data_IF_207552567729
#
_entry.id   IF_207552567729
#
_cell.length_a   1.000
_cell.length_b   1.000
_cell.length_c   1.000
_cell.angle_alpha   90.00
_cell.angle_beta   90.00
_cell.angle_gamma   90.00
#
_symmetry.space_group_name_H-M   'P 1'
#
loop_
_entity.id
_entity.type
_entity.pdbx_description
1 polymer ?
#
# COMPACT_ATOMS: atom_id res chain seq x y z
N UNK A 1 -4.35 -6.55 12.44
CA UNK A 1 -5.75 -7.13 12.01
C UNK A 1 -4.72 -8.10 10.70
N UNK A 2 -4.93 -8.92 10.24
CA UNK A 2 -4.44 -9.67 9.28
C UNK A 2 -5.55 -9.54 8.36
N UNK A 3 -5.66 -9.50 6.79
CA UNK A 3 -6.75 -9.79 6.37
C UNK A 3 -7.13 -11.57 5.98
N UNK A 4 -8.11 -11.77 5.70
CA UNK A 4 -8.30 -13.44 5.43
C UNK A 4 -8.77 -13.52 4.12
N UNK A 5 -8.92 -14.56 3.45
CA UNK A 5 -9.04 -15.59 2.50
C UNK A 5 -10.20 -16.79 2.49
N UNK A 6 -11.34 -16.09 2.69
CA UNK A 6 -12.44 -17.14 2.45
C UNK A 6 -13.08 -18.08 0.91
N UNK A 7 -12.52 -18.97 0.78
CA UNK A 7 -12.85 -20.18 -0.14
C UNK A 7 -14.46 -20.37 -0.37
N UNK A 8 -14.90 -20.23 -1.30
CA UNK A 8 -16.51 -20.72 -1.22
C UNK A 8 -16.76 -22.10 -1.59
N UNK A 9 -17.33 -22.48 -0.89
CA UNK A 9 -17.52 -24.64 -0.90
C UNK A 9 -18.71 -24.66 -2.03
N UNK A 10 -19.36 -23.82 -2.34
CA UNK A 10 -20.40 -24.30 -3.59
C UNK A 10 -21.86 -24.63 -3.14
N UNK A 11 -22.02 -24.69 -1.84
CA UNK A 11 -22.85 -25.06 -1.25
C UNK A 11 -23.57 -23.92 -0.17
N UNK A 12 -23.21 -22.74 -0.51
CA UNK A 12 -23.63 -21.31 0.95
C UNK A 12 -22.59 -21.08 1.81
N UNK A 13 -21.86 -22.24 2.28
CA UNK A 13 -20.60 -22.01 3.03
C UNK A 13 -19.21 -21.52 2.28
N UNK A 14 -18.48 -20.51 3.54
CA UNK A 14 -17.16 -20.69 2.76
C UNK A 14 -16.17 -20.90 4.31
N UNK A 15 -14.59 -21.31 3.41
CA UNK A 15 -13.75 -21.78 4.24
C UNK A 15 -12.66 -20.32 3.97
N UNK A 16 -12.05 -20.25 5.74
CA UNK A 16 -10.53 -19.78 5.73
C UNK A 16 -9.32 -20.19 5.17
N UNK A 17 -8.83 -20.05 3.95
CA UNK A 17 -7.73 -20.78 3.54
C UNK A 17 -6.51 -20.18 3.12
N UNK A 18 -6.50 -18.84 3.63
CA UNK A 18 -5.09 -17.66 3.51
C UNK A 18 -3.87 -18.63 3.38
N UNK A 19 -3.65 -19.16 4.00
CA UNK A 19 -2.34 -20.30 4.34
C UNK A 19 -1.80 -20.83 2.99
N UNK A 20 -2.98 -21.46 1.98
CA UNK A 20 -2.81 -22.20 0.95
C UNK A 20 -3.16 -21.63 -0.40
N UNK A 21 -3.66 -20.37 -0.32
CA UNK A 21 -4.27 -19.47 -1.53
C UNK A 21 -2.87 -18.25 -1.59
N UNK A 22 -2.68 -17.80 -0.92
CA UNK A 22 -1.80 -16.18 -1.20
C UNK A 22 -0.10 -16.57 -0.12
N UNK A 23 0.94 -16.21 -0.33
CA UNK A 23 1.97 -16.06 -0.04
C UNK A 23 2.54 -15.53 1.19
N UNK A 24 1.75 -14.11 0.48
CA UNK A 24 2.02 -12.61 1.25
C UNK A 24 0.87 -11.82 1.07
N UNK A 25 0.69 -10.94 1.94
CA UNK A 25 -0.30 -9.82 2.25
C UNK A 25 -0.30 -8.59 2.54
N UNK A 26 -1.00 -7.60 1.96
CA UNK A 26 -0.49 -6.43 2.36
C UNK A 26 -1.35 -6.18 3.64
N UNK A 27 -0.74 -4.84 3.98
CA UNK A 27 -0.67 -4.38 5.44
C UNK A 27 -1.29 -3.70 5.89
N UNK A 28 -1.92 -2.49 5.21
CA UNK A 28 -2.98 -1.81 5.59
C UNK A 28 -4.24 -1.83 4.51
N UNK A 29 -3.67 -2.61 3.64
CA UNK A 29 -5.11 -2.89 2.49
C UNK A 29 -6.47 -1.76 2.61
N UNK A 30 -5.67 -0.80 1.51
CA UNK A 30 -6.41 0.46 1.69
C UNK A 30 -7.35 0.41 0.45
N UNK A 31 -7.49 -0.40 -0.50
CA UNK A 31 -8.53 -0.71 -1.86
C UNK A 31 -7.94 -1.84 -2.28
N UNK A 32 -8.97 -2.17 -3.19
CA UNK A 32 -8.48 -3.48 -3.81
C UNK A 32 -9.47 -3.37 -4.68
N UNK A 33 -8.85 -4.57 -6.07
CA UNK A 33 -9.75 -5.01 -7.24
C UNK A 33 -9.60 -5.93 -7.89
N UNK A 34 -10.39 -6.05 -9.13
CA UNK A 34 -9.98 -7.53 -9.39
C UNK A 34 -10.21 -7.53 -11.22
N UNK A 35 -9.40 -7.87 -11.82
CA UNK A 35 -9.45 -8.04 -13.14
C UNK A 35 -8.36 -9.12 -13.81
N UNK A 36 -8.74 -9.63 -14.71
CA UNK A 36 -7.73 -10.45 -15.40
C UNK A 36 -6.75 -9.24 -16.31
N UNK A 37 -5.48 -9.44 -16.16
CA UNK A 37 -4.33 -8.70 -15.74
C UNK A 37 -3.50 -9.32 -17.33
N UNK A 38 -3.34 -10.43 -18.14
CA UNK A 38 -2.89 -11.10 -18.92
C UNK A 38 -3.75 -11.76 -19.73
N UNK A 39 -4.84 -11.47 -19.46
CA UNK A 39 -6.02 -12.07 -20.79
C UNK A 39 -5.81 -13.85 -20.70
N UNK A 40 -5.81 -14.59 -19.41
CA UNK A 40 -5.54 -16.46 -19.47
C UNK A 40 -6.94 -16.63 -19.14
N UNK A 41 -7.85 -15.66 -18.83
CA UNK A 41 -9.11 -16.44 -18.25
C UNK A 41 -9.76 -16.43 -16.72
N UNK A 42 -8.38 -16.33 -15.84
CA UNK A 42 -8.40 -16.32 -14.78
C UNK A 42 -8.05 -14.80 -13.99
N UNK A 43 -9.20 -14.45 -13.14
CA UNK A 43 -8.87 -13.32 -12.49
C UNK A 43 -7.83 -12.93 -11.51
N UNK A 44 -7.61 -11.87 -11.47
CA UNK A 44 -6.11 -11.12 -10.46
C UNK A 44 -7.07 -10.44 -9.38
N UNK A 45 -6.13 -10.32 -8.21
CA UNK A 45 -6.70 -9.49 -7.08
C UNK A 45 -5.13 -8.27 -7.43
N UNK A 46 -5.51 -7.14 -6.81
CA UNK A 46 -4.59 -6.40 -6.40
C UNK A 46 -4.65 -5.48 -5.03
N UNK A 47 -4.60 -5.54 -4.02
CA UNK A 47 -4.59 -4.94 -3.19
C UNK A 47 -3.64 -4.00 -2.35
N UNK A 48 -3.72 -2.64 -2.55
CA UNK A 48 -3.11 -1.40 -1.64
C UNK A 48 -2.73 -1.07 -0.59
N UNK A 49 -1.52 -0.56 -0.98
CA UNK A 49 -0.80 -0.20 0.55
C UNK A 49 -0.06 1.28 0.53
N UNK A 50 0.59 1.75 1.16
CA UNK A 50 1.06 2.86 1.44
C UNK A 50 2.22 3.62 1.01
N UNK A 51 2.88 2.73 0.29
CA UNK A 51 4.69 2.14 0.34
C UNK A 51 4.97 3.27 -0.81
N UNK A 52 6.21 4.20 -0.47
CA UNK A 52 6.06 5.88 -1.78
C UNK A 52 7.25 4.72 -2.48
N UNK A 53 7.71 5.20 -3.42
CA UNK A 53 8.51 5.03 -4.36
C UNK A 53 9.91 5.45 -4.01
N UNK A 54 9.84 6.65 -3.71
CA UNK A 54 10.81 7.16 -3.28
C UNK A 54 11.39 7.03 -2.08
N UNK A 55 13.20 6.69 -2.04
CA UNK A 55 13.40 6.11 -0.88
C UNK A 55 13.89 7.46 0.31
N UNK A 56 14.30 8.53 0.27
CA UNK A 56 13.96 9.35 1.05
C UNK A 56 12.52 9.81 2.13
N UNK A 57 11.26 9.98 1.26
CA UNK A 57 9.83 9.70 0.95
C UNK A 57 9.66 8.24 1.90
N UNK A 58 9.92 7.23 1.48
CA UNK A 58 9.64 5.36 2.42
C UNK A 58 10.18 6.42 3.84
N UNK A 59 11.79 6.45 3.91
CA UNK A 59 12.31 6.81 5.20
C UNK A 59 11.80 7.95 6.14
N UNK A 60 11.19 9.28 5.62
CA UNK A 60 10.40 9.94 6.49
C UNK A 60 8.74 9.45 6.89
N UNK A 61 8.73 8.94 5.83
CA UNK A 61 7.13 8.44 6.13
C UNK A 61 6.90 7.54 7.07
N UNK A 62 7.53 6.57 6.72
CA UNK A 62 7.03 4.82 7.03
C UNK A 62 8.10 4.61 8.01
N UNK A 63 7.45 3.93 8.93
CA UNK A 63 8.43 3.73 9.82
C UNK A 63 8.78 1.72 9.51
N UNK A 64 10.62 1.57 9.38
CA UNK A 64 10.75 0.36 9.15
C UNK A 64 10.38 -0.94 9.94
N UNK A 65 9.82 -2.04 9.85
CA UNK A 65 8.63 -2.65 10.25
C UNK A 65 10.07 -3.92 11.23
N UNK A 66 9.74 -4.05 12.26
CA UNK A 66 10.42 -4.31 13.14
C UNK A 66 10.37 -5.63 13.01
N UNK A 67 11.45 -6.54 13.08
CA UNK A 67 11.82 -7.84 12.71
C UNK A 67 11.17 -8.51 13.96
N UNK A 68 11.48 -8.22 14.98
CA UNK A 68 11.03 -8.91 16.58
C UNK A 68 9.28 -8.83 16.58
N UNK A 69 8.59 -7.88 15.82
CA UNK A 69 7.13 -7.53 15.96
C UNK A 69 6.72 -8.45 14.46
N UNK A 70 7.58 -8.01 13.68
CA UNK A 70 7.16 -9.03 12.74
C UNK A 70 6.91 -10.41 13.04
N UNK A 71 7.85 -11.20 13.46
CA UNK A 71 7.69 -12.74 13.71
C UNK A 71 7.33 -12.86 15.00
N UNK A 72 7.05 -11.84 15.76
CA UNK A 72 5.38 -12.23 16.87
C UNK A 72 4.23 -12.20 16.05
N UNK A 73 3.55 -11.45 14.91
CA UNK A 73 2.57 -11.36 13.98
C UNK A 73 2.45 -12.71 13.64
N UNK A 74 3.87 -12.82 12.65
CA UNK A 74 3.94 -14.78 11.83
C UNK A 74 3.52 -15.70 12.80
N UNK A 75 4.42 -15.92 14.13
CA UNK A 75 3.98 -17.17 14.99
C UNK A 75 3.18 -16.55 15.91
N UNK A 76 1.81 -15.47 15.90
CA UNK A 76 0.82 -15.78 16.28
C UNK A 76 -0.39 -15.95 15.34
N UNK A 77 0.34 -16.32 14.24
CA UNK A 77 -0.69 -17.36 12.68
C UNK A 77 -1.21 -15.84 12.14
N UNK A 78 -0.66 -14.69 12.04
CA UNK A 78 -1.44 -13.64 10.95
C UNK A 78 -0.35 -13.65 9.98
N UNK A 79 -0.21 -14.55 9.30
CA UNK A 79 0.64 -14.81 8.12
C UNK A 79 1.97 -13.59 7.70
N UNK A 80 2.42 -13.93 6.84
CA UNK A 80 3.29 -12.94 6.27
C UNK A 80 2.68 -11.61 5.35
N UNK A 81 2.78 -10.17 6.38
CA UNK A 81 2.26 -9.33 5.65
C UNK A 81 3.44 -8.05 5.55
N UNK A 82 3.28 -7.33 4.08
CA UNK A 82 3.90 -6.28 4.09
C UNK A 82 3.97 -5.32 2.92
N UNK A 83 4.29 -4.32 3.73
CA UNK A 83 3.77 -2.94 3.47
C UNK A 83 4.18 -2.34 1.83
N UNK A 84 3.33 -2.70 1.26
CA UNK A 84 3.59 -1.97 -0.49
C UNK A 84 2.34 -3.19 -0.77
N UNK A 85 1.82 -2.50 -1.70
CA UNK A 85 0.67 -3.15 -2.66
C UNK A 85 0.78 -4.18 -3.06
N UNK A 86 -0.16 -5.43 -3.63
CA UNK A 86 -0.01 -6.84 -3.54
C UNK A 86 -0.64 -6.90 -5.00
N UNK A 87 0.32 -7.83 -5.77
CA UNK A 87 -0.86 -7.78 -7.29
C UNK A 87 -0.55 -9.75 -7.22
N UNK A 88 -1.84 -9.94 -6.52
CA UNK A 88 -1.97 -11.33 -7.01
C UNK A 88 -2.47 -12.00 -7.61
N UNK A 89 -1.37 -12.76 -8.83
CA UNK A 89 -1.54 -13.70 -9.92
C UNK A 89 -2.20 -14.83 -9.96
N UNK A 90 -3.32 -14.97 -10.37
CA UNK A 90 -4.27 -16.42 -10.23
C UNK A 90 -3.61 -17.56 -11.32
N UNK A 91 -3.14 -18.60 -10.41
CA UNK A 91 -1.90 -19.61 -11.33
C UNK A 91 -3.08 -20.73 -12.24
N UNK A 92 -4.56 -20.54 -12.01
CA UNK A 92 -5.84 -21.49 -11.97
C UNK A 92 -5.68 -22.73 -11.71
N UNK A 93 -4.86 -22.57 -10.12
CA UNK A 93 -4.79 -24.00 -9.28
C UNK A 93 -5.83 -23.22 -8.38
N UNK A 94 -6.19 -22.69 -7.68
CA UNK A 94 -6.48 -22.29 -6.04
C UNK A 94 -5.62 -21.45 -5.74
N UNK A 95 -4.31 -21.04 -6.13
CA UNK A 95 -2.91 -20.13 -5.69
C UNK A 95 -3.15 -18.99 -6.53
N UNK A 96 -2.59 -18.09 -5.61
CA UNK A 96 -1.47 -16.92 -6.29
C UNK A 96 0.16 -16.98 -6.00
N UNK A 97 0.10 -15.84 -7.10
CA UNK A 97 1.44 -15.58 -7.28
C UNK A 97 1.22 -13.56 -6.68
N UNK A 98 2.17 -13.76 -5.81
CA UNK A 98 2.37 -12.29 -5.79
C UNK A 98 3.44 -11.63 -6.66
N UNK A 99 3.52 -10.60 -7.44
CA UNK A 99 4.34 -10.04 -8.40
C UNK A 99 4.19 -9.09 -8.61
N UNK A 100 3.71 -7.87 -7.59
CA UNK A 100 3.49 -6.28 -7.59
C UNK A 100 4.96 -5.77 -7.75
N UNK A 101 6.11 -6.43 -7.39
CA UNK A 101 7.37 -5.73 -7.55
C UNK A 101 7.86 -5.80 -8.97
N UNK A 102 7.68 -7.35 -9.39
CA UNK A 102 8.10 -7.82 -10.80
C UNK A 102 7.10 -6.73 -11.55
N UNK A 103 6.09 -6.26 -11.33
CA UNK A 103 5.27 -5.90 -12.20
C UNK A 103 5.49 -4.02 -12.10
N UNK A 104 6.51 -3.91 -11.36
CA UNK A 104 6.57 -2.31 -10.82
C UNK A 104 5.22 -1.68 -10.58
N UNK A 105 4.61 -2.39 -9.80
CA UNK A 105 3.21 -1.85 -8.61
C UNK A 105 3.09 -1.77 -7.13
N UNK A 106 4.01 -2.26 -7.20
CA UNK A 106 4.51 -2.13 -5.59
C UNK A 106 4.63 -1.40 -4.49
N UNK A 107 4.72 0.10 -5.37
CA UNK A 107 5.30 1.39 -4.54
C UNK A 107 4.46 2.42 -5.24
N UNK A 108 3.28 2.71 -4.66
CA UNK A 108 2.71 3.69 -5.31
C UNK A 108 2.33 5.27 -4.71
N UNK A 109 2.67 5.27 -3.35
CA UNK A 109 2.74 6.20 -2.39
C UNK A 109 1.77 5.76 -1.75
N UNK A 110 1.01 6.87 -0.85
CA UNK A 110 0.01 6.65 -0.32
C UNK A 110 -1.37 6.59 -0.90
N UNK A 111 -1.23 5.16 -1.57
CA UNK A 111 -2.26 4.87 -2.23
C UNK A 111 -3.98 4.78 -1.04
N UNK A 112 -5.14 5.22 -2.23
CA UNK A 112 -6.44 5.74 -1.96
C UNK A 112 -7.19 4.73 -2.73
N UNK A 113 -6.97 4.70 -4.12
CA UNK A 113 -7.86 4.02 -4.80
C UNK A 113 -7.28 3.46 -5.82
N UNK A 114 -8.04 1.94 -6.28
CA UNK A 114 -7.86 1.07 -7.54
C UNK A 114 -8.44 0.80 -8.61
N UNK A 115 -8.17 1.47 -9.93
CA UNK A 115 -9.14 0.70 -10.96
C UNK A 115 -8.09 -0.13 -11.64
N UNK A 116 -8.34 -1.39 -12.37
CA UNK A 116 -7.93 -2.17 -13.23
C UNK A 116 -9.12 -1.94 -14.41
N UNK A 117 -8.47 -1.47 -15.80
CA UNK A 117 -9.55 -1.18 -16.63
C UNK A 117 -8.23 -1.25 -18.45
N UNK A 118 -8.85 -1.74 -19.37
CA UNK A 118 -8.12 -0.94 -20.33
C UNK A 118 -7.93 0.34 -20.89
N UNK A 119 -7.38 1.61 -20.60
CA UNK A 119 -7.49 2.39 -20.92
C UNK A 119 -6.79 3.24 -22.12
N UNK A 120 -5.86 2.31 -22.70
CA UNK A 120 -5.28 2.71 -23.85
C UNK A 120 -5.80 1.59 -25.12
N UNK A 121 -6.70 0.99 -24.74
CA UNK A 121 -7.96 0.09 -25.87
C UNK A 121 -6.72 -1.27 -26.59
N UNK A 122 -5.74 -1.47 -25.94
CA UNK A 122 -4.81 -2.61 -26.40
C UNK A 122 -5.05 -3.92 -26.07
N UNK A 123 -6.32 -3.85 -25.30
CA UNK A 123 -6.90 -5.24 -25.22
C UNK A 123 -6.70 -6.03 -23.68
N UNK A 124 -5.67 -5.07 -23.36
CA UNK A 124 -5.27 -5.59 -21.70
C UNK A 124 -5.38 -4.29 -20.83
N UNK A 125 -5.57 -5.09 -19.45
CA UNK A 125 -5.93 -4.26 -18.10
C UNK A 125 -5.16 -3.15 -17.86
N UNK A 126 -4.87 -2.41 -17.23
CA UNK A 126 -4.15 -1.28 -17.21
C UNK A 126 -4.59 -0.81 -15.48
N UNK A 127 -3.41 -0.46 -14.60
CA UNK A 127 -3.28 -0.53 -13.44
C UNK A 127 -3.44 0.71 -13.09
N UNK A 128 -4.70 1.53 -12.68
CA UNK A 128 -5.01 2.98 -11.76
C UNK A 128 -4.81 3.11 -10.81
N UNK A 129 -3.76 3.78 -10.35
CA UNK A 129 -3.92 4.26 -8.78
C UNK A 129 -3.79 5.80 -8.44
N UNK A 130 -5.04 6.17 -8.05
CA UNK A 130 -4.79 7.74 -7.13
C UNK A 130 -4.16 7.28 -5.48
N UNK A 131 -3.38 8.46 -5.49
CA UNK A 131 -2.32 8.64 -4.30
C UNK A 131 -1.84 9.51 -4.12
N UNK A 132 -1.51 9.95 -2.75
CA UNK A 132 -0.73 11.03 -2.49
C UNK A 132 -1.19 11.57 -0.99
N UNK A 133 -0.69 12.84 -0.81
CA UNK A 133 -1.01 13.54 0.47
C UNK A 133 -0.86 15.23 0.00
N UNK A 134 -2.30 15.81 0.02
CA UNK A 134 -2.07 17.46 0.26
C UNK A 134 -0.75 18.18 1.13
N UNK A 135 -0.85 17.35 2.55
CA UNK A 135 0.27 17.96 3.02
C UNK A 135 1.19 16.67 3.87
N UNK A 136 2.44 17.03 3.90
CA UNK A 136 3.32 16.23 4.78
C UNK A 136 3.20 15.28 6.02
N UNK A 137 2.01 15.94 6.60
CA UNK A 137 1.85 15.73 8.53
C UNK A 137 2.74 14.66 8.93
N UNK A 138 2.38 13.24 8.17
CA UNK A 138 3.66 12.65 8.37
C UNK A 138 5.04 12.47 8.49
N UNK A 139 5.97 13.45 7.88
CA UNK A 139 7.13 13.48 7.58
C UNK A 139 7.85 14.01 8.94
N UNK A 140 8.84 12.53 9.47
CA UNK A 140 9.51 12.53 10.42
C UNK A 140 9.95 13.50 11.35
N UNK A 141 10.84 14.22 9.78
CA UNK A 141 11.91 14.99 9.95
C UNK A 141 11.18 16.53 10.43
N UNK A 142 9.86 16.82 9.93
CA UNK A 142 9.33 17.81 10.17
C UNK A 142 8.34 17.97 11.24
N UNK A 143 8.14 17.03 11.81
CA UNK A 143 7.34 16.40 12.91
C UNK A 143 8.86 17.00 14.60
N UNK A 144 9.64 16.25 13.39
CA UNK A 144 11.12 16.32 14.92
C UNK A 144 11.32 18.11 15.15
N UNK A 145 11.38 18.74 13.68
CA UNK A 145 11.71 20.23 14.25
C UNK A 145 10.84 20.96 14.62
N UNK A 146 9.28 20.65 14.29
CA UNK A 146 8.46 21.14 15.32
C UNK A 146 8.23 20.72 16.62
N UNK A 147 8.26 19.85 17.17
CA UNK A 147 8.40 18.94 18.76
C UNK A 147 9.61 19.53 19.16
N UNK A 148 11.33 20.15 18.64
CA UNK A 148 11.99 20.43 19.44
C UNK A 148 11.62 21.88 19.55
N UNK A 149 11.02 22.37 18.71
CA UNK A 149 10.65 24.00 18.67
C UNK A 149 9.64 24.33 20.13
N UNK A 150 8.67 23.17 20.31
CA UNK A 150 7.87 23.12 20.94
C UNK A 150 8.39 22.80 22.52
N UNK A 151 8.63 21.88 22.26
CA UNK A 151 9.73 21.38 23.77
C UNK A 151 10.27 23.14 24.23
N UNK A 152 11.29 23.44 23.23
CA UNK A 152 12.06 24.54 24.03
C UNK A 152 10.84 25.63 24.36
N UNK A 153 9.90 25.65 23.94
CA UNK A 153 9.29 26.66 24.36
C UNK A 153 8.04 26.66 25.39
N UNK A 154 8.53 25.08 26.10
CA UNK A 154 6.86 24.75 27.19
C UNK A 154 5.96 24.02 26.43
N UNK A 155 6.02 23.73 25.47
CA UNK A 155 4.30 22.99 24.43
C UNK A 155 3.80 24.41 24.36
N UNK A 156 3.71 25.61 24.57
CA UNK A 156 3.22 26.58 23.76
C UNK A 156 3.02 26.85 22.21
N UNK A 157 2.42 26.59 21.76
CA UNK A 157 1.65 26.62 20.27
C UNK A 157 2.01 28.25 20.19
N UNK A 158 3.17 28.81 19.82
CA UNK A 158 3.29 30.34 19.43
C UNK A 158 2.95 30.37 17.95
N UNK A 159 2.64 31.60 17.60
CA UNK A 159 2.56 32.20 15.72
C UNK A 159 3.74 31.79 15.02
N UNK A 160 4.89 31.95 15.61
CA UNK A 160 5.92 31.20 15.12
C UNK A 160 6.29 29.87 14.90
N UNK A 161 5.75 29.05 15.37
CA UNK A 161 5.79 27.81 15.36
C UNK A 161 4.64 27.61 14.62
N UNK A 162 3.19 27.79 14.36
CA UNK A 162 2.64 27.98 13.69
C UNK A 162 2.50 28.21 12.37
N UNK A 163 4.20 28.81 12.09
CA UNK A 163 4.12 29.33 10.39
C UNK A 163 5.65 28.41 10.30
N UNK A 164 5.92 27.93 11.13
CA UNK A 164 6.93 26.89 10.44
C UNK A 164 6.19 25.45 10.21
N UNK A 165 5.48 25.06 10.88
CA UNK A 165 4.23 23.83 10.81
C UNK A 165 3.92 24.27 9.24
N UNK A 166 3.13 25.22 9.12
CA UNK A 166 2.71 25.52 7.62
C UNK A 166 3.77 25.46 6.39
N UNK A 167 5.14 26.55 6.84
CA UNK A 167 6.05 25.97 5.87
C UNK A 167 6.71 24.44 5.57
N UNK A 168 7.13 23.48 6.50
CA UNK A 168 7.16 22.26 6.68
C UNK A 168 6.36 21.29 5.92
N UNK A 169 5.22 21.52 6.18
CA UNK A 169 3.87 20.42 5.15
C UNK A 169 3.54 21.21 3.94
N UNK A 170 3.76 22.49 3.87
CA UNK A 170 3.29 22.54 2.64
C UNK A 170 4.60 22.57 1.03
N UNK A 171 5.77 22.37 1.48
CA UNK A 171 6.49 22.97 0.63
C UNK A 171 7.08 20.93 -0.13
N UNK A 172 5.98 19.94 0.09
CA UNK A 172 5.96 18.85 -1.13
C UNK A 172 4.06 18.96 -1.56
N UNK A 173 4.18 18.92 -2.19
CA UNK A 173 2.96 18.64 -3.26
C UNK A 173 2.90 17.61 -3.61
N UNK A 174 2.84 15.99 -3.03
CA UNK A 174 2.58 14.85 -3.14
C UNK A 174 1.51 14.37 -3.96
N UNK A 175 0.75 15.12 -4.16
CA UNK A 175 -1.13 14.47 -4.78
C UNK A 175 -0.34 13.92 -6.24
N UNK A 176 -0.36 12.90 -6.26
CA UNK A 176 0.05 11.89 -7.30
C UNK A 176 -0.62 11.25 -8.07
N UNK A 177 -0.95 10.68 -9.37
CA UNK A 177 -1.68 9.72 -10.27
C UNK A 177 -0.46 8.80 -9.98
N UNK A 178 -0.58 7.49 -10.11
CA UNK A 178 0.21 6.81 -11.02
C UNK A 178 -0.33 5.79 -12.13
N UNK A 179 -0.12 6.11 -13.12
CA UNK A 179 -0.65 5.11 -14.36
C UNK A 179 -0.02 3.83 -14.74
N UNK A 180 -0.01 2.73 -14.89
CA UNK A 180 1.17 2.06 -15.43
C UNK A 180 -0.08 1.05 -16.40
N UNK A 181 0.87 1.18 -17.59
CA UNK A 181 0.48 0.14 -18.54
C UNK A 181 0.68 -1.33 -18.50
N UNK A 182 -0.11 -2.35 -18.92
CA UNK A 182 0.83 -3.46 -18.74
C UNK A 182 0.75 -3.98 -20.12
N UNK A 183 2.26 -4.06 -20.32
CA UNK A 183 2.60 -4.70 -21.28
C UNK A 183 3.29 -6.12 -20.87
N UNK A 184 2.04 -7.13 -21.07
CA UNK A 184 3.40 -8.49 -20.61
C UNK A 184 3.16 -9.94 -22.23
#
# INVERSE_FOLDING_TARGET
MPDFVYVNNGNGTFTENREHVVKHMAFNSMGGDVADINNDGYLDLMTLDMNPKDYIRSKTTMGMTSISQFEKMTNSGYHYQYMHNMLQLNNGNGTFSEISKMADVGDTDWSWALLMADFDLDGLNDIYVTNGVFRDVIDRDSNNKILEQLRANGRKLLKKIFLIMQKCYLNKNWLTTFLKTMAI
#
